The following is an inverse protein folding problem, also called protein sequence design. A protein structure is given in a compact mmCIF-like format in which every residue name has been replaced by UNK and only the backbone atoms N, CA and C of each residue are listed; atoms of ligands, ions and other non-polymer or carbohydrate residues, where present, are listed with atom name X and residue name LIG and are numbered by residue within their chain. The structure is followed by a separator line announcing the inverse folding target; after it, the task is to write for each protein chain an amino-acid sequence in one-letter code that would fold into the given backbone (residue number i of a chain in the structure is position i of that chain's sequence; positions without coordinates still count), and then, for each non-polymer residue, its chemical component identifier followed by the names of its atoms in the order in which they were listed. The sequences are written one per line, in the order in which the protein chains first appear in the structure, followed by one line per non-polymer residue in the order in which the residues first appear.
data_IF_497864296738
#
_entry.id   IF_497864296738
#
_cell.length_a   1.000
_cell.length_b   1.000
_cell.length_c   1.000
_cell.angle_alpha   90.00
_cell.angle_beta   90.00
_cell.angle_gamma   90.00
#
_symmetry.space_group_name_H-M   'P 1'
#
loop_
_entity.id
_entity.type
_entity.pdbx_description
1 polymer ?
#
# COMPACT_ATOMS: atom_id res chain seq x y z
N UNK A 1 18.17 14.15 69.37
CA UNK A 1 18.06 13.60 68.35
C UNK A 1 17.74 15.20 67.74
N UNK A 2 18.62 15.55 66.44
CA UNK A 2 18.57 16.95 65.88
C UNK A 2 17.54 16.83 64.80
N UNK A 3 16.98 17.45 64.65
CA UNK A 3 15.97 17.64 63.84
C UNK A 3 16.61 17.82 62.54
N UNK A 4 16.72 17.39 60.95
CA UNK A 4 16.95 16.99 60.08
C UNK A 4 16.26 18.58 59.42
N UNK A 5 17.11 19.10 59.43
CA UNK A 5 16.59 20.91 58.77
C UNK A 5 16.12 20.20 57.06
N UNK A 6 15.30 20.72 56.53
CA UNK A 6 14.81 20.02 54.98
C UNK A 6 15.85 20.89 53.88
N UNK A 7 16.39 20.22 53.04
CA UNK A 7 17.02 21.25 52.36
C UNK A 7 16.38 22.17 51.20
N UNK A 8 15.64 23.00 51.79
CA UNK A 8 15.05 23.85 50.65
C UNK A 8 16.26 24.37 49.57
N UNK A 9 15.85 23.84 48.53
CA UNK A 9 16.27 23.76 47.52
C UNK A 9 16.07 25.13 46.95
N UNK A 10 16.87 26.71 46.99
CA UNK A 10 16.65 27.71 46.15
C UNK A 10 16.53 27.89 45.08
N UNK A 11 15.03 28.71 44.82
CA UNK A 11 14.68 28.61 43.99
C UNK A 11 15.67 29.33 42.59
N UNK A 12 15.84 29.51 41.48
CA UNK A 12 16.95 29.95 40.66
C UNK A 12 16.47 31.36 40.49
N UNK A 13 17.52 32.30 40.02
CA UNK A 13 17.65 33.33 40.02
C UNK A 13 16.27 33.87 39.21
N UNK A 14 16.05 34.26 39.42
CA UNK A 14 14.77 35.35 38.14
C UNK A 14 15.36 35.35 36.56
N UNK A 15 16.54 36.04 36.63
CA UNK A 15 16.85 36.13 34.98
C UNK A 15 17.44 34.90 34.71
N UNK A 16 17.88 33.41 35.24
CA UNK A 16 18.33 32.30 35.01
C UNK A 16 17.17 31.56 34.72
N UNK A 17 16.18 31.95 35.04
CA UNK A 17 14.69 31.28 34.86
C UNK A 17 14.39 31.52 33.53
N UNK A 18 14.08 33.04 33.66
CA UNK A 18 13.60 33.54 32.06
C UNK A 18 15.04 33.07 30.87
N UNK A 19 15.99 33.03 31.38
CA UNK A 19 17.06 32.59 30.26
C UNK A 19 16.73 30.95 29.84
N UNK A 20 16.03 29.93 30.70
CA UNK A 20 16.00 28.81 31.28
C UNK A 20 14.10 28.48 30.04
N UNK A 21 13.59 29.24 30.33
CA UNK A 21 12.40 29.17 29.46
C UNK A 21 12.63 29.63 27.79
N UNK A 22 13.74 30.84 27.89
CA UNK A 22 13.37 30.91 26.63
C UNK A 22 14.30 29.66 25.54
N UNK A 23 15.04 29.46 26.03
CA UNK A 23 16.03 27.94 25.58
C UNK A 23 15.15 26.86 25.82
N UNK A 24 14.15 26.56 26.24
CA UNK A 24 13.48 25.78 26.26
C UNK A 24 12.50 26.02 25.09
N UNK A 25 11.82 27.11 25.34
CA UNK A 25 11.31 27.31 24.09
C UNK A 25 11.79 26.95 22.92
N UNK A 26 12.94 28.04 22.58
CA UNK A 26 13.80 27.78 20.91
C UNK A 26 13.99 26.36 20.90
N UNK A 27 14.26 25.29 21.87
CA UNK A 27 14.73 23.80 21.42
C UNK A 27 13.09 22.98 21.14
N UNK A 28 11.83 23.85 21.71
CA UNK A 28 10.43 23.20 21.15
C UNK A 28 10.26 23.85 19.74
N UNK A 29 10.80 24.80 19.69
CA UNK A 29 10.55 25.98 18.52
C UNK A 29 11.36 25.26 17.16
N UNK A 30 12.86 24.65 17.17
CA UNK A 30 13.82 23.98 16.78
C UNK A 30 13.53 22.58 16.44
N UNK A 31 12.71 22.07 17.50
CA UNK A 31 12.11 20.25 17.29
C UNK A 31 11.23 20.48 16.64
N UNK A 32 10.28 21.51 16.29
CA UNK A 32 9.35 21.26 15.20
C UNK A 32 9.57 21.76 14.01
N UNK A 33 10.95 22.69 13.85
CA UNK A 33 11.10 23.22 12.58
C UNK A 33 11.74 21.45 11.90
N UNK A 34 13.16 21.21 13.01
CA UNK A 34 13.69 20.26 12.18
C UNK A 34 12.80 18.91 11.54
N UNK A 35 11.50 18.26 12.32
CA UNK A 35 10.75 17.26 11.80
C UNK A 35 10.19 17.97 10.98
N UNK A 36 9.65 19.18 10.58
CA UNK A 36 8.59 19.33 8.87
C UNK A 36 9.23 18.67 7.80
N UNK A 37 8.80 18.19 7.67
CA UNK A 37 8.94 17.25 6.19
C UNK A 37 9.22 18.17 5.39
N UNK A 38 9.74 18.05 4.23
CA UNK A 38 9.96 19.14 2.73
C UNK A 38 8.70 19.15 2.11
N UNK A 39 8.37 20.08 1.49
CA UNK A 39 7.43 19.81 0.78
C UNK A 39 7.17 18.99 -0.23
N UNK A 40 6.54 17.99 -0.60
CA UNK A 40 6.84 17.11 -1.69
C UNK A 40 7.69 16.07 -1.65
N UNK A 41 8.34 15.48 0.16
CA UNK A 41 8.79 14.38 0.49
C UNK A 41 7.93 13.05 1.06
N UNK A 42 6.47 13.57 0.65
CA UNK A 42 5.19 12.81 1.13
C UNK A 42 5.48 11.62 0.38
N UNK A 43 5.52 10.48 0.99
CA UNK A 43 6.38 8.90 0.42
C UNK A 43 4.92 8.63 0.94
N UNK A 44 3.93 7.81 -0.26
CA UNK A 44 2.83 6.87 0.05
C UNK A 44 3.13 6.24 1.54
N UNK A 45 4.21 5.79 1.73
CA UNK A 45 4.47 5.28 3.18
C UNK A 45 4.22 5.99 4.65
N UNK A 46 3.87 7.35 4.53
CA UNK A 46 3.93 7.93 5.84
C UNK A 46 2.51 9.27 5.39
N UNK A 47 1.53 8.87 6.65
CA UNK A 47 0.92 9.92 6.91
C UNK A 47 1.27 10.97 7.21
N UNK A 48 0.61 11.96 6.97
CA UNK A 48 1.18 13.53 7.66
C UNK A 48 0.12 14.30 7.97
N UNK A 49 -0.01 14.87 9.58
CA UNK A 49 -0.60 15.79 10.31
C UNK A 49 -0.28 17.05 9.84
N UNK A 50 -1.56 18.14 9.08
CA UNK A 50 -1.68 19.41 8.59
C UNK A 50 -0.70 19.28 6.68
N UNK A 51 -0.31 17.92 6.60
CA UNK A 51 0.60 17.59 5.29
C UNK A 51 1.89 17.73 5.58
N UNK A 52 2.47 17.57 7.12
CA UNK A 52 3.36 18.53 6.84
C UNK A 52 4.76 17.72 8.02
N UNK A 53 3.76 16.65 8.70
CA UNK A 53 4.29 16.28 10.34
C UNK A 53 4.62 14.80 9.85
N UNK A 54 5.01 13.25 9.23
CA UNK A 54 5.04 12.23 10.09
C UNK A 54 3.90 11.70 11.20
N UNK A 55 2.94 11.05 11.42
CA UNK A 55 2.35 10.65 12.56
C UNK A 55 3.18 10.67 13.44
N UNK A 56 4.11 9.70 13.38
CA UNK A 56 4.54 8.93 14.46
C UNK A 56 5.87 10.37 15.42
N UNK A 57 6.35 11.29 14.10
CA UNK A 57 7.04 12.20 14.73
C UNK A 57 6.04 13.09 15.41
N UNK A 58 4.91 13.72 14.81
CA UNK A 58 4.53 14.60 15.45
C UNK A 58 4.04 13.96 16.59
N UNK A 59 2.96 12.71 16.75
CA UNK A 59 2.80 12.33 18.10
C UNK A 59 4.18 12.37 19.14
N UNK A 60 5.57 12.28 18.74
CA UNK A 60 6.67 12.63 19.51
C UNK A 60 6.81 14.35 20.30
N UNK A 61 6.48 15.02 19.05
CA UNK A 61 6.53 16.07 19.07
C UNK A 61 5.75 16.82 20.48
N UNK A 62 4.55 16.33 19.97
CA UNK A 62 3.40 16.47 21.11
C UNK A 62 4.02 16.25 22.72
N UNK A 63 4.61 15.11 22.76
CA UNK A 63 4.55 14.65 23.95
C UNK A 63 6.12 15.18 24.46
N UNK A 64 6.96 15.43 23.29
CA UNK A 64 8.50 16.40 24.05
C UNK A 64 8.20 17.31 24.67
N UNK A 65 6.94 18.30 23.77
CA UNK A 65 6.69 19.76 23.77
C UNK A 65 5.99 19.69 25.57
N UNK A 66 4.82 18.80 26.03
CA UNK A 66 4.82 18.52 27.08
C UNK A 66 5.47 18.32 28.25
N UNK A 67 6.40 17.42 28.15
CA UNK A 67 7.56 17.15 29.18
C UNK A 67 8.21 18.39 28.97
N UNK A 68 8.74 19.17 28.41
CA UNK A 68 9.39 20.11 28.43
C UNK A 68 8.61 21.19 29.43
N UNK A 69 7.12 22.17 29.03
CA UNK A 69 6.09 22.21 29.70
C UNK A 69 6.08 22.01 31.27
N UNK A 70 6.26 20.92 31.49
CA UNK A 70 6.05 19.91 32.61
C UNK A 70 7.50 20.39 33.68
N UNK A 71 8.64 20.69 33.35
CA UNK A 71 9.81 20.50 33.26
C UNK A 71 10.18 21.66 33.90
N UNK A 72 9.75 22.83 33.24
CA UNK A 72 9.65 24.06 33.30
C UNK A 72 8.82 24.55 34.21
N UNK A 73 7.41 24.04 34.96
CA UNK A 73 6.62 24.41 35.86
C UNK A 73 7.19 23.81 37.09
N UNK A 74 8.35 22.17 37.29
CA UNK A 74 8.49 22.18 38.31
C UNK A 74 9.66 22.53 38.55
N UNK A 75 10.59 23.47 37.61
CA UNK A 75 11.89 23.62 38.32
C UNK A 75 11.44 25.45 38.40
N UNK A 76 10.42 26.05 37.93
CA UNK A 76 9.98 27.64 37.56
C UNK A 76 9.31 27.87 38.09
N UNK A 77 8.42 27.08 39.24
CA UNK A 77 7.43 27.61 39.61
C UNK A 77 8.19 28.36 41.00
N UNK A 78 6.95 29.00 41.86
CA UNK A 78 7.61 29.19 43.45
C UNK A 78 6.88 29.11 44.80
N UNK A 79 5.93 27.69 44.31
CA UNK A 79 5.47 26.96 45.31
C UNK A 79 6.32 26.19 45.89
N UNK A 80 5.87 25.39 46.75
CA UNK A 80 6.67 24.21 47.15
C UNK A 80 7.13 23.02 46.56
N UNK A 81 8.05 22.55 46.69
CA UNK A 81 8.77 21.39 45.35
C UNK A 81 7.87 20.19 46.12
N UNK A 82 7.36 20.04 46.95
CA UNK A 82 6.54 18.84 47.34
C UNK A 82 4.89 19.06 46.58
N UNK A 83 4.60 20.22 46.44
CA UNK A 83 3.52 20.55 45.86
C UNK A 83 3.58 20.68 44.03
N UNK A 84 5.11 21.03 44.01
CA UNK A 84 4.63 21.02 42.40
C UNK A 84 4.79 19.53 42.16
N UNK A 85 5.70 18.58 42.93
CA UNK A 85 5.69 16.89 42.28
C UNK A 85 4.41 16.37 42.11
N UNK A 86 3.47 16.46 43.75
CA UNK A 86 2.03 16.26 43.65
C UNK A 86 1.53 16.54 42.05
N UNK A 87 1.57 18.18 41.91
CA UNK A 87 0.62 18.46 40.99
C UNK A 87 1.25 18.16 39.81
N UNK A 88 2.50 17.83 39.26
CA UNK A 88 2.86 17.15 38.32
C UNK A 88 2.62 15.73 38.06
N UNK A 89 2.64 14.71 39.39
CA UNK A 89 2.04 13.44 38.98
C UNK A 89 1.04 13.87 39.09
N UNK A 90 -0.34 14.55 39.53
CA UNK A 90 -1.56 14.66 39.08
C UNK A 90 -2.12 14.50 37.53
N UNK A 91 -1.00 15.73 36.64
CA UNK A 91 -1.35 15.99 35.35
C UNK A 91 -0.83 14.81 34.78
N UNK A 92 0.63 14.55 35.39
CA UNK A 92 0.79 12.67 34.30
C UNK A 92 -0.14 11.82 34.51
N UNK A 93 -0.73 11.44 35.59
CA UNK A 93 -1.42 10.32 36.21
C UNK A 93 -3.10 10.29 35.37
N UNK A 94 -3.17 11.78 35.19
CA UNK A 94 -4.44 12.14 34.58
C UNK A 94 -4.46 12.25 32.53
N UNK A 95 -3.82 11.80 32.72
CA UNK A 95 -3.44 11.77 31.39
C UNK A 95 -3.13 10.15 30.43
N UNK A 96 -1.82 9.50 31.38
CA UNK A 96 -1.14 8.33 31.31
C UNK A 96 -2.47 7.24 31.86
N UNK A 97 -2.93 7.42 32.56
CA UNK A 97 -4.21 6.20 32.95
C UNK A 97 -5.36 6.26 32.08
N UNK A 98 -5.90 7.47 31.13
CA UNK A 98 -7.15 6.97 29.76
C UNK A 98 -5.70 6.56 29.04
N UNK A 99 -4.74 7.31 28.80
CA UNK A 99 -3.90 6.13 27.91
C UNK A 99 -3.55 4.74 27.88
N UNK A 100 -3.29 4.59 29.05
CA UNK A 100 -3.06 3.42 29.43
C UNK A 100 -4.64 2.16 29.35
N UNK A 101 -5.35 3.15 29.44
CA UNK A 101 -7.33 2.37 29.37
C UNK A 101 -7.37 1.80 27.88
N UNK A 102 -6.93 3.03 27.42
CA UNK A 102 -7.08 3.12 25.61
C UNK A 102 -5.90 2.03 24.79
N UNK A 103 -5.08 2.52 25.10
CA UNK A 103 -3.70 1.87 24.35
C UNK A 103 -3.74 0.17 25.08
N UNK A 104 -3.76 0.31 26.55
CA UNK A 104 -3.41 -1.04 26.87
C UNK A 104 -3.99 -2.58 26.32
N UNK A 105 -5.53 -2.46 25.93
CA UNK A 105 -5.69 -3.80 24.85
C UNK A 105 -5.03 -3.62 23.60
N UNK A 106 -5.20 -2.34 22.86
CA UNK A 106 -4.09 -2.77 21.65
C UNK A 106 -2.92 -2.87 22.20
N UNK A 107 -1.95 -3.01 22.78
CA UNK A 107 -0.58 -3.51 23.04
C UNK A 107 -0.75 -4.85 23.72
N UNK A 108 -2.06 -5.50 24.33
CA UNK A 108 -1.84 -6.54 24.03
C UNK A 108 -2.36 -7.72 23.52
N UNK A 109 -2.96 -6.80 22.01
CA UNK A 109 -3.41 -7.48 21.00
C UNK A 109 -5.23 -8.09 21.20
N UNK A 110 -5.53 -7.18 22.27
CA UNK A 110 -6.93 -7.82 22.30
C UNK A 110 -8.11 -6.83 21.49
N UNK A 111 -7.43 -5.49 21.08
CA UNK A 111 -8.18 -4.81 19.98
C UNK A 111 -7.40 -4.35 18.99
N UNK A 112 -7.44 -4.21 17.77
CA UNK A 112 -7.03 -2.84 16.79
C UNK A 112 -7.81 -1.82 16.14
N UNK A 113 -7.40 -0.76 16.74
CA UNK A 113 -8.26 0.57 16.42
C UNK A 113 -8.24 0.68 15.47
N UNK A 114 -7.43 0.17 14.08
CA UNK A 114 -7.24 0.51 12.53
C UNK A 114 -8.97 -0.33 12.23
N UNK A 115 -9.73 -1.40 12.88
CA UNK A 115 -11.48 -1.37 12.62
C UNK A 115 -11.95 -0.51 13.20
N UNK A 116 -11.88 0.64 13.88
CA UNK A 116 -12.67 1.50 14.62
C UNK A 116 -12.57 2.43 13.92
N UNK A 117 -11.09 3.25 13.58
CA UNK A 117 -10.27 4.42 12.95
C UNK A 117 -10.03 4.51 11.81
N UNK A 118 -9.75 3.41 11.24
CA UNK A 118 -9.23 3.78 9.72
C UNK A 118 -10.08 4.38 9.24
N UNK A 119 -10.31 5.50 8.43
CA UNK A 119 -11.09 5.79 7.14
C UNK A 119 -10.83 4.61 6.68
N UNK A 120 -12.23 4.37 5.63
CA UNK A 120 -11.96 3.94 4.59
C UNK A 120 -11.72 4.00 3.24
N UNK A 121 -11.29 5.77 3.33
CA UNK A 121 -9.90 6.79 2.13
C UNK A 121 -8.92 5.90 2.02
N UNK A 122 -8.05 6.03 3.19
CA UNK A 122 -7.10 5.84 3.31
C UNK A 122 -6.03 4.04 2.58
N UNK A 123 -7.39 3.88 1.84
CA UNK A 123 -7.23 2.28 1.29
C UNK A 123 -7.95 1.65 1.51
N UNK A 124 -9.23 1.75 1.32
CA UNK A 124 -10.09 1.34 0.51
C UNK A 124 -10.86 0.13 0.79
N UNK A 125 -10.72 -0.85 1.19
CA UNK A 125 -11.80 -1.71 1.42
C UNK A 125 -12.23 -1.95 3.04
N UNK A 126 -12.33 -1.32 4.07
CA UNK A 126 -13.44 -1.16 4.87
C UNK A 126 -13.10 -2.27 6.39
N UNK A 127 -13.54 -1.53 7.34
CA UNK A 127 -13.06 -2.45 8.89
C UNK A 127 -12.66 -4.06 9.00
N UNK A 128 -11.77 -4.55 8.89
CA UNK A 128 -12.10 -5.85 9.10
C UNK A 128 -11.12 -6.89 8.59
N UNK A 129 -10.36 -6.21 6.85
CA UNK A 129 -10.34 -7.20 6.25
C UNK A 129 -8.95 -7.96 5.71
N UNK A 130 -8.30 -8.16 6.77
CA UNK A 130 -6.92 -9.11 6.61
C UNK A 130 -6.88 -10.16 8.11
N UNK A 131 -7.01 -11.71 7.90
CA UNK A 131 -6.68 -12.29 8.94
C UNK A 131 -5.71 -13.13 8.72
N UNK A 132 -4.43 -12.63 9.85
CA UNK A 132 -2.91 -12.83 9.67
C UNK A 132 -2.92 -14.48 9.60
N UNK A 133 -2.33 -15.44 8.79
CA UNK A 133 -2.30 -16.59 8.23
C UNK A 133 -0.81 -16.81 8.36
N UNK A 134 0.22 -17.83 9.26
CA UNK A 134 1.39 -17.57 9.07
C UNK A 134 2.25 -18.46 7.59
N UNK A 135 1.38 -18.92 6.73
CA UNK A 135 1.11 -19.53 5.60
C UNK A 135 0.91 -19.20 4.58
N UNK A 136 0.07 -18.16 4.50
CA UNK A 136 0.19 -16.64 3.51
C UNK A 136 0.05 -15.62 3.66
N UNK A 137 0.61 -15.14 4.89
CA UNK A 137 0.53 -13.95 4.86
C UNK A 137 -0.69 -13.50 5.90
N UNK A 138 -1.21 -13.44 5.21
CA UNK A 138 -3.45 -12.73 5.46
C UNK A 138 -3.85 -13.44 4.01
N UNK A 139 -5.60 -13.48 4.55
CA UNK A 139 -6.88 -13.64 3.55
C UNK A 139 -7.62 -12.88 4.00
N UNK A 140 -8.98 -12.30 3.21
CA UNK A 140 -9.94 -11.58 3.13
C UNK A 140 -11.00 -12.43 4.33
N UNK A 141 -11.18 -11.75 5.12
CA UNK A 141 -12.68 -12.76 6.09
C UNK A 141 -12.95 -13.57 4.68
N UNK A 142 -13.71 -14.69 5.10
CA UNK A 142 -14.28 -15.64 4.44
C UNK A 142 -16.09 -15.03 4.26
N UNK A 143 -16.26 -15.27 2.90
CA UNK A 143 -17.67 -14.79 2.49
C UNK A 143 -18.13 -13.17 2.85
N UNK A 144 -16.62 -12.45 2.89
CA UNK A 144 -16.95 -11.01 2.83
C UNK A 144 -17.43 -10.11 1.25
N UNK A 145 -17.86 -9.21 1.97
CA UNK A 145 -19.24 -8.47 0.88
C UNK A 145 -18.86 -7.06 1.21
N UNK A 146 -18.95 -6.00 0.42
CA UNK A 146 -18.32 -4.49 0.54
C UNK A 146 -18.06 -3.76 -1.02
N UNK A 147 -19.20 -2.88 -0.90
CA UNK A 147 -19.40 -2.11 -2.31
C UNK A 147 -18.97 -0.89 -1.76
N UNK A 148 -17.86 -0.14 -2.52
CA UNK A 148 -17.56 1.74 -2.22
C UNK A 148 -17.23 2.18 -3.21
N UNK A 149 -17.17 3.57 -3.86
CA UNK A 149 -16.74 4.42 -4.49
C UNK A 149 -15.11 4.85 -3.93
N UNK A 150 -13.77 4.50 -4.60
CA UNK A 150 -12.79 4.94 -4.21
C UNK A 150 -12.31 5.53 -5.43
N UNK A 151 -11.68 6.80 -4.87
CA UNK A 151 -10.83 7.52 -5.65
C UNK A 151 -9.43 6.59 -6.31
N UNK A 152 -8.68 7.57 -7.20
CA UNK A 152 -7.35 6.45 -7.91
C UNK A 152 -6.36 6.93 -6.70
N UNK A 153 -5.47 5.86 -6.48
CA UNK A 153 -4.85 6.31 -6.01
C UNK A 153 -3.75 7.37 -5.76
N UNK A 154 -2.96 7.58 -6.55
CA UNK A 154 -2.75 9.09 -7.21
C UNK A 154 -3.83 10.04 -6.65
N UNK A 155 -5.05 10.08 -7.31
CA UNK A 155 -5.88 11.30 -6.43
C UNK A 155 -6.11 11.31 -4.95
N UNK A 156 -5.78 9.85 -4.02
CA UNK A 156 -6.18 9.82 -2.84
C UNK A 156 -4.78 10.08 -2.31
N UNK A 157 -3.99 10.51 -2.85
CA UNK A 157 -2.63 10.39 -1.99
C UNK A 157 -2.03 11.97 -2.50
N UNK A 158 -3.19 12.77 -3.54
CA UNK A 158 -2.86 14.02 -4.07
C UNK A 158 -4.03 15.11 -3.11
N UNK A 159 -5.04 14.56 -2.86
CA UNK A 159 -6.05 14.97 -1.91
C UNK A 159 -7.15 15.94 -3.03
N UNK A 160 -7.35 15.14 -4.24
CA UNK A 160 -7.94 16.26 -5.46
C UNK A 160 -9.61 15.65 -5.44
N UNK A 161 -9.90 16.80 -4.77
CA UNK A 161 -11.64 16.87 -4.98
C UNK A 161 -12.47 16.57 -6.19
N UNK A 162 -11.58 17.65 -7.22
CA UNK A 162 -12.20 16.69 -8.52
C UNK A 162 -11.90 15.41 -9.09
N UNK A 163 -11.36 14.81 -8.63
CA UNK A 163 -10.90 13.33 -9.05
C UNK A 163 -12.55 12.29 -9.26
N UNK A 164 -12.56 11.90 -10.11
CA UNK A 164 -13.60 10.96 -9.99
C UNK A 164 -13.71 10.01 -9.61
N UNK A 165 -14.73 9.17 -8.85
CA UNK A 165 -14.71 8.32 -7.86
C UNK A 165 -15.08 6.78 -8.74
N UNK A 166 -14.19 5.72 -8.38
CA UNK A 166 -14.45 4.55 -9.04
C UNK A 166 -15.70 3.31 -8.50
N UNK A 167 -16.76 3.08 -8.70
CA UNK A 167 -17.81 2.00 -7.99
C UNK A 167 -17.09 0.62 -8.38
N UNK A 168 -16.97 0.02 -6.85
CA UNK A 168 -16.03 -1.43 -7.10
C UNK A 168 -17.10 -2.21 -5.90
N UNK A 169 -17.20 -3.16 -6.26
CA UNK A 169 -17.81 -4.73 -5.69
C UNK A 169 -17.12 -5.02 -5.23
N UNK A 170 -16.29 -5.57 -4.25
CA UNK A 170 -15.99 -6.99 -3.29
C UNK A 170 -16.62 -8.04 -2.96
N UNK A 171 -16.49 -9.28 -3.33
CA UNK A 171 -17.34 -10.32 -3.02
C UNK A 171 -16.40 -11.71 -3.11
N UNK A 172 -16.09 -12.13 -1.51
CA UNK A 172 -14.90 -12.55 -1.35
C UNK A 172 -15.36 -14.40 -0.80
N UNK A 173 -15.09 -15.50 -1.75
CA UNK A 173 -15.41 -16.81 -1.22
C UNK A 173 -14.95 -17.52 0.29
N UNK A 174 -15.61 -18.20 0.67
CA UNK A 174 -14.79 -19.05 1.68
C UNK A 174 -13.09 -19.46 2.44
N UNK A 175 -12.47 -19.15 1.19
CA UNK A 175 -11.31 -18.76 2.05
C UNK A 175 -10.37 -17.54 1.81
N UNK A 176 -11.47 -16.16 1.44
CA UNK A 176 -10.95 -14.81 1.24
C UNK A 176 -10.63 -14.74 -0.08
N UNK A 177 -10.61 -15.06 -1.40
CA UNK A 177 -10.20 -15.18 -2.36
C UNK A 177 -11.00 -14.48 -3.14
N UNK A 178 -11.19 -13.26 -3.75
CA UNK A 178 -12.51 -12.74 -4.62
C UNK A 178 -12.99 -13.09 -5.87
N UNK A 179 -13.95 -14.23 -5.77
CA UNK A 179 -14.40 -15.28 -6.30
C UNK A 179 -16.13 -15.06 -6.37
N UNK A 180 -17.15 -15.12 -7.01
CA UNK A 180 -18.46 -15.13 -6.72
C UNK A 180 -19.03 -16.29 -5.87
N UNK A 181 -18.70 -17.24 -5.91
CA UNK A 181 -19.06 -18.13 -5.04
C UNK A 181 -17.42 -19.07 -4.85
N UNK A 182 -17.88 -20.30 -3.71
CA UNK A 182 -16.93 -20.99 -3.26
C UNK A 182 -16.69 -21.80 -4.27
N UNK A 183 -15.32 -22.28 -4.31
CA UNK A 183 -14.65 -23.03 -5.43
C UNK A 183 -14.25 -24.36 -5.02
N UNK A 184 -14.44 -25.46 -5.47
CA UNK A 184 -13.84 -26.99 -5.13
C UNK A 184 -13.23 -27.18 -5.75
N UNK A 185 -13.07 -26.59 -7.17
CA UNK A 185 -12.50 -27.03 -8.76
C UNK A 185 -12.69 -25.63 -9.71
N UNK A 186 -11.38 -25.38 -10.25
CA UNK A 186 -11.26 -24.38 -11.76
C UNK A 186 -10.73 -24.80 -12.61
N UNK A 187 -11.04 -24.59 -13.83
CA UNK A 187 -10.41 -25.17 -15.40
C UNK A 187 -9.29 -24.59 -14.92
N UNK A 188 -9.20 -22.98 -14.59
CA UNK A 188 -8.17 -21.97 -14.79
C UNK A 188 -8.45 -21.13 -13.64
N UNK A 189 -6.77 -20.98 -12.71
CA UNK A 189 -6.33 -20.63 -11.75
C UNK A 189 -5.57 -19.23 -12.11
N UNK A 190 -5.94 -17.68 -11.57
CA UNK A 190 -5.12 -16.77 -11.82
C UNK A 190 -4.39 -16.46 -10.81
N UNK A 191 -3.20 -16.38 -10.18
CA UNK A 191 -2.46 -15.69 -9.43
C UNK A 191 -1.99 -14.54 -9.70
N UNK A 192 -1.70 -13.60 -8.47
CA UNK A 192 -0.90 -12.65 -8.66
C UNK A 192 -1.27 -11.45 -7.85
N UNK A 193 -1.07 -10.03 -7.88
CA UNK A 193 -1.47 -9.05 -6.55
C UNK A 193 -2.54 -8.01 -7.10
N UNK A 194 -2.88 -7.28 -6.62
CA UNK A 194 -4.02 -6.05 -6.92
C UNK A 194 -4.63 -6.32 -8.31
N UNK A 195 -3.87 -6.29 -9.38
CA UNK A 195 -4.40 -6.50 -10.59
C UNK A 195 -5.02 -7.43 -10.62
N UNK A 196 -5.06 -8.72 -10.31
CA UNK A 196 -5.68 -10.12 -9.74
C UNK A 196 -6.84 -10.07 -9.57
N UNK A 197 -6.42 -9.40 -8.56
CA UNK A 197 -7.80 -8.99 -6.92
C UNK A 197 -8.64 -8.06 -8.16
N UNK A 198 -7.98 -7.55 -9.24
CA UNK A 198 -9.77 -6.64 -9.58
C UNK A 198 -9.55 -5.17 -8.97
N UNK A 199 -8.20 -4.74 -8.14
CA UNK A 199 -8.91 -3.63 -7.28
C UNK A 199 -9.53 -2.39 -7.92
N UNK A 200 -10.25 -2.19 -7.16
CA UNK A 200 -11.35 -0.88 -7.95
C UNK A 200 -12.19 -1.12 -9.14
N UNK A 201 -12.69 -2.42 -9.35
CA UNK A 201 -13.29 -2.93 -10.75
C UNK A 201 -14.34 -3.48 -9.52
N UNK A 202 -15.57 -3.46 -10.05
CA UNK A 202 -16.64 -4.64 -9.97
C UNK A 202 -16.82 -5.94 -10.13
N UNK A 203 -17.18 -6.80 -9.53
CA UNK A 203 -16.88 -8.09 -9.26
C UNK A 203 -17.33 -8.93 -10.82
N UNK A 204 -18.34 -8.38 -11.90
CA UNK A 204 -18.43 -8.87 -12.94
C UNK A 204 -17.51 -8.14 -14.36
N UNK A 205 -16.85 -7.68 -13.80
CA UNK A 205 -15.74 -6.46 -14.91
C UNK A 205 -14.17 -6.88 -14.33
N UNK A 206 -13.77 -8.03 -13.94
CA UNK A 206 -12.65 -8.37 -12.77
C UNK A 206 -12.34 -9.47 -14.37
N UNK A 207 -11.00 -9.60 -14.72
CA UNK A 207 -10.15 -10.29 -15.24
C UNK A 207 -10.71 -12.16 -15.38
N UNK A 208 -10.56 -12.25 -13.77
CA UNK A 208 -11.61 -13.94 -13.73
C UNK A 208 -12.69 -14.35 -14.05
N UNK A 209 -13.37 -13.16 -13.73
CA UNK A 209 -15.31 -13.43 -14.45
C UNK A 209 -15.06 -13.27 -16.11
N UNK A 210 -14.26 -12.19 -16.79
CA UNK A 210 -14.80 -12.24 -18.00
C UNK A 210 -13.69 -13.56 -18.50
N UNK A 211 -12.71 -13.21 -18.39
CA UNK A 211 -11.82 -15.26 -18.30
C UNK A 211 -13.20 -16.17 -18.41
N UNK A 212 -13.67 -16.83 -17.52
CA UNK A 212 -14.34 -17.45 -17.77
C UNK A 212 -15.71 -17.28 -18.36
N UNK A 213 -16.20 -16.01 -18.58
CA UNK A 213 -17.45 -16.13 -19.18
C UNK A 213 -16.92 -16.37 -20.94
N UNK A 214 -15.89 -16.02 -21.52
CA UNK A 214 -15.01 -16.07 -22.53
C UNK A 214 -14.76 -17.47 -22.72
N UNK A 215 -14.29 -18.01 -21.30
CA UNK A 215 -13.81 -20.22 -21.99
C UNK A 215 -14.83 -20.98 -21.76
N UNK A 216 -16.23 -20.13 -21.44
CA UNK A 216 -16.93 -21.06 -20.38
C UNK A 216 -17.01 -22.00 -19.70
N UNK A 217 -15.69 -21.71 -18.65
CA UNK A 217 -15.13 -22.44 -17.51
C UNK A 217 -14.89 -21.64 -16.72
N UNK A 218 -14.96 -22.41 -15.26
CA UNK A 218 -14.61 -22.28 -14.10
C UNK A 218 -13.29 -21.65 -13.75
N UNK A 219 -12.79 -20.12 -13.41
CA UNK A 219 -11.19 -19.16 -13.43
C UNK A 219 -11.37 -19.24 -11.73
N UNK A 220 -11.10 -19.61 -10.98
CA UNK A 220 -9.97 -19.23 -9.66
C UNK A 220 -9.51 -17.65 -9.54
N UNK A 221 -9.87 -16.94 -9.45
CA UNK A 221 -9.12 -15.39 -8.75
C UNK A 221 -8.42 -15.81 -7.49
N UNK A 222 -7.27 -16.11 -7.52
CA UNK A 222 -6.23 -16.22 -6.14
C UNK A 222 -5.24 -14.42 -6.15
N UNK A 223 -5.73 -13.61 -7.17
CA UNK A 223 -5.07 -12.48 -6.11
C UNK A 223 -5.53 -11.61 -5.71
N UNK A 224 -4.44 -11.27 -4.62
CA UNK A 224 -4.77 -11.08 -3.25
C UNK A 224 -3.52 -9.15 -3.21
N UNK A 225 -4.14 -7.80 -3.34
CA UNK A 225 -3.32 -6.86 -2.90
C UNK A 225 -2.57 -7.05 -2.35
N UNK A 226 -1.05 -6.39 -2.09
CA UNK A 226 -0.10 -6.68 -1.54
C UNK A 226 0.74 -7.83 -1.24
N UNK A 227 0.44 -8.48 -2.23
CA UNK A 227 1.04 -9.92 -2.02
C UNK A 227 2.16 -9.79 -3.07
N UNK A 228 3.63 -10.05 -3.12
CA UNK A 228 5.07 -10.72 -3.86
C UNK A 228 4.76 -11.77 -4.23
N UNK A 229 6.00 -12.31 -4.80
CA UNK A 229 6.15 -13.36 -5.47
C UNK A 229 6.18 -14.57 -4.87
N UNK A 230 6.56 -14.76 -3.34
CA UNK A 230 6.46 -15.63 -2.89
C UNK A 230 5.54 -15.85 -1.82
N UNK A 231 4.24 -14.80 -1.59
CA UNK A 231 3.17 -14.82 -0.98
C UNK A 231 2.34 -15.71 -1.95
N UNK A 232 2.17 -15.45 -3.39
CA UNK A 232 1.80 -15.77 -4.88
C UNK A 232 2.38 -17.31 -4.70
N UNK A 233 4.10 -17.97 -4.51
CA UNK A 233 3.67 -19.12 -4.90
C UNK A 233 3.05 -19.93 -3.48
N UNK A 234 2.99 -18.86 -2.06
CA UNK A 234 2.34 -19.67 -1.31
C UNK A 234 0.86 -20.53 -1.83
N UNK A 235 0.56 -19.22 -1.98
CA UNK A 235 -1.35 -18.94 -2.71
C UNK A 235 -1.66 -20.75 -3.58
N UNK A 236 -0.62 -19.88 -4.53
CA UNK A 236 -0.56 -21.20 -5.65
C UNK A 236 0.25 -23.01 -5.12
N UNK A 237 0.80 -22.99 -4.23
CA UNK A 237 0.73 -24.55 -3.70
C UNK A 237 -0.21 -24.64 -2.85
N UNK A 238 -0.76 -23.78 -1.59
CA UNK A 238 -1.72 -24.17 -0.68
C UNK A 238 -3.23 -23.90 -1.16
N UNK A 239 -3.23 -23.45 -1.93
CA UNK A 239 -4.95 -22.98 -2.73
C UNK A 239 -5.33 -22.93 -4.09
N UNK A 240 -4.56 -22.85 -4.88
CA UNK A 240 -4.26 -23.35 -6.38
C UNK A 240 -4.64 -24.27 -6.82
N UNK A 241 -3.22 -25.33 -6.31
CA UNK A 241 -2.75 -26.47 -7.58
C UNK A 241 -3.98 -27.61 -6.46
N UNK A 242 -4.76 -27.72 -4.94
CA UNK A 242 -6.06 -28.02 -5.30
C UNK A 242 -7.09 -27.82 -5.34
N UNK A 243 -7.12 -26.90 -6.16
CA UNK A 243 -8.66 -26.71 -7.09
C UNK A 243 -8.08 -27.57 -8.37
N UNK A 244 -7.34 -28.52 -8.90
CA UNK A 244 -6.82 -29.24 -9.75
C UNK A 244 -6.97 -28.47 -11.36
N UNK A 245 -6.52 -27.45 -11.32
CA UNK A 245 -6.55 -26.88 -12.65
C UNK A 245 -5.92 -27.31 -14.02
N UNK A 246 -6.48 -26.82 -15.06
CA UNK A 246 -5.66 -27.29 -16.40
C UNK A 246 -4.71 -26.30 -16.69
N UNK A 247 -5.10 -25.03 -16.65
CA UNK A 247 -4.19 -24.00 -16.52
C UNK A 247 -3.93 -22.95 -15.39
N UNK A 248 -2.47 -22.78 -14.94
CA UNK A 248 -2.44 -21.78 -13.94
C UNK A 248 -1.88 -20.19 -14.63
N UNK A 249 -2.15 -19.03 -14.76
CA UNK A 249 -1.93 -17.72 -15.18
C UNK A 249 -1.15 -17.27 -13.79
N UNK A 250 0.55 -17.06 -13.95
CA UNK A 250 0.80 -16.18 -12.97
C UNK A 250 0.88 -14.96 -13.34
N UNK A 251 0.32 -13.28 -12.81
CA UNK A 251 0.54 -12.50 -13.50
C UNK A 251 1.62 -11.19 -12.78
N UNK A 252 2.50 -11.23 -13.23
CA UNK A 252 3.61 -10.34 -12.96
C UNK A 252 3.88 -8.78 -13.19
N UNK A 253 3.92 -7.78 -12.31
CA UNK A 253 3.74 -6.83 -12.18
C UNK A 253 5.07 -6.35 -12.13
N UNK A 254 5.18 -5.32 -13.13
CA UNK A 254 6.69 -4.78 -12.90
C UNK A 254 6.86 -3.20 -12.65
N UNK A 255 6.02 -3.15 -11.83
CA UNK A 255 5.94 -1.76 -11.08
C UNK A 255 6.01 -1.93 -9.81
N UNK A 256 5.77 -3.12 -9.06
CA UNK A 256 5.96 -3.18 -7.52
C UNK A 256 6.38 -4.67 -7.47
N UNK A 257 5.93 -5.96 -7.90
CA UNK A 257 6.12 -7.20 -7.33
C UNK A 257 7.73 -7.65 -6.97
N UNK A 258 8.81 -6.47 -7.76
CA UNK A 258 10.11 -6.96 -7.34
C UNK A 258 10.85 -6.30 -6.04
N UNK A 259 10.01 -4.89 -5.90
CA UNK A 259 9.85 -4.77 -4.58
C UNK A 259 9.55 -4.54 -3.61
N UNK A 260 8.21 -5.43 -3.34
CA UNK A 260 7.36 -6.30 -2.84
C UNK A 260 8.32 -7.57 -2.03
N UNK A 261 8.58 -7.98 -2.67
CA UNK A 261 9.76 -9.00 -2.40
C UNK A 261 10.35 -8.61 -1.28
N UNK A 262 11.39 -7.38 -1.35
CA UNK A 262 12.14 -6.76 -0.12
C UNK A 262 11.05 -6.62 1.08
N UNK A 263 9.92 -5.98 0.87
CA UNK A 263 9.02 -5.99 1.84
C UNK A 263 8.33 -6.87 2.69
N UNK A 264 8.26 -8.11 1.89
CA UNK A 264 8.21 -9.44 2.49
C UNK A 264 8.89 -9.70 3.32
N UNK A 265 9.96 -9.83 2.76
CA UNK A 265 12.13 -10.23 3.43
C UNK A 265 11.82 -9.01 5.02
N UNK A 266 11.65 -7.86 4.77
CA UNK A 266 11.53 -6.91 5.78
C UNK A 266 10.81 -7.34 6.73
N UNK A 267 9.37 -8.40 6.92
CA UNK A 267 8.66 -8.73 7.92
C UNK A 267 7.36 -7.42 7.70
N UNK A 268 7.10 -7.11 6.33
CA UNK A 268 5.67 -6.28 6.73
C UNK A 268 4.61 -7.16 6.43
N UNK A 269 5.15 -8.22 6.36
CA UNK A 269 3.98 -9.82 6.92
C UNK A 269 3.54 -9.22 8.31
N UNK A 270 4.14 -8.67 8.75
CA UNK A 270 3.39 -8.25 10.07
C UNK A 270 2.47 -6.97 10.43
N UNK A 271 2.04 -6.16 9.37
CA UNK A 271 1.53 -5.05 9.32
C UNK A 271 0.48 -5.22 10.12
N UNK A 272 0.36 -4.73 11.39
CA UNK A 272 -1.40 -5.18 12.29
C UNK A 272 -0.96 -5.83 12.98
N UNK A 273 0.52 -6.56 13.72
CA UNK A 273 0.92 -7.50 14.80
C UNK A 273 1.71 -6.30 15.09
N UNK A 274 2.28 -5.58 15.06
CA UNK A 274 2.82 -4.36 16.23
C UNK A 274 2.28 -3.74 17.15
N UNK A 275 2.00 -3.35 18.26
CA UNK A 275 1.71 -2.47 18.95
C UNK A 275 1.36 -0.83 18.21
N UNK A 276 2.05 -0.43 17.29
CA UNK A 276 2.10 0.81 16.71
C UNK A 276 0.81 0.72 15.31
N UNK A 277 0.51 -0.30 15.13
CA UNK A 277 -0.33 -0.77 13.71
C UNK A 277 -1.63 -0.42 14.76
N UNK A 278 -2.03 -1.38 16.01
CA UNK A 278 -2.84 -1.28 16.86
C UNK A 278 -3.43 -0.07 17.65
N UNK A 279 -2.27 1.25 17.83
CA UNK A 279 -2.59 1.82 18.54
C UNK A 279 -3.53 2.71 18.23
N UNK A 280 -4.30 3.56 19.49
CA UNK A 280 -5.14 4.44 19.32
C UNK A 280 -4.88 5.49 18.91
N UNK A 281 -3.87 6.39 19.39
CA UNK A 281 -3.46 7.55 19.74
C UNK A 281 -2.94 7.85 18.06
N UNK A 282 -2.10 6.71 17.55
CA UNK A 282 -1.64 6.70 16.09
C UNK A 282 -2.77 6.37 14.76
N UNK A 283 -3.82 5.67 15.12
CA UNK A 283 -4.90 5.70 14.15
C UNK A 283 -5.87 6.87 14.13
N UNK A 284 -6.20 7.73 15.64
CA UNK A 284 -6.80 8.55 15.31
C UNK A 284 -5.57 9.78 15.09
N UNK A 285 -4.93 10.24 14.88
CA UNK A 285 -3.87 11.09 14.40
C UNK A 285 -3.69 10.78 12.51
N UNK A 286 -3.61 9.65 12.66
CA UNK A 286 -4.29 9.52 10.94
C UNK A 286 -5.70 9.80 10.33
N UNK A 287 -6.18 9.75 11.11
CA UNK A 287 -7.88 10.56 11.03
C UNK A 287 -7.84 11.55 10.71
N UNK A 288 -6.82 12.62 11.78
CA UNK A 288 -7.07 13.98 11.62
C UNK A 288 -5.51 14.55 10.75
N UNK A 289 -5.11 13.33 10.61
CA UNK A 289 -4.27 13.84 9.05
C UNK A 289 -4.95 13.93 7.88
N UNK A 290 -5.97 12.91 7.41
CA UNK A 290 -6.73 13.01 6.70
C UNK A 290 -7.33 13.69 6.56
N UNK A 291 -8.11 14.23 8.00
CA UNK A 291 -9.11 15.74 7.42
C UNK A 291 -8.74 16.96 7.49
N UNK A 292 -7.18 16.80 7.83
CA UNK A 292 -6.41 17.84 7.84
C UNK A 292 -5.37 18.05 6.40
N UNK A 293 -5.56 17.13 5.49
CA UNK A 293 -4.88 17.15 4.42
C UNK A 293 -5.77 18.11 3.40
N UNK A 294 -4.52 19.05 3.41
CA UNK A 294 -4.55 20.02 2.56
C UNK A 294 -5.21 19.53 1.05
N UNK A 295 -6.03 19.80 0.77
CA UNK A 295 -6.81 19.68 -0.32
C UNK A 295 -6.26 20.66 -1.39
N UNK A 296 -5.94 19.91 -2.62
CA UNK A 296 -5.18 20.70 -3.95
C UNK A 296 -6.08 20.65 -5.25
N UNK A 297 -6.20 21.60 -5.63
CA UNK A 297 -6.46 21.31 -7.21
C UNK A 297 -6.17 20.93 -7.84
N UNK A 298 -6.16 20.22 -8.98
CA UNK A 298 -5.33 19.26 -9.82
C UNK A 298 -4.29 20.05 -10.56
N UNK A 299 -4.16 21.81 -10.77
CA UNK A 299 -2.85 22.46 -10.99
C UNK A 299 -2.18 23.10 -10.16
N UNK A 300 -2.18 22.31 -8.82
CA UNK A 300 -0.54 22.61 -8.13
C UNK A 300 0.32 22.37 -8.25
N UNK A 301 1.62 23.45 -8.25
CA UNK A 301 2.61 23.53 -8.81
C UNK A 301 3.51 21.84 -8.47
N UNK A 302 2.98 22.08 -6.37
CA UNK A 302 3.74 20.54 -5.73
C UNK A 302 2.90 19.32 -6.34
N UNK A 303 2.00 19.18 -6.71
CA UNK A 303 1.17 17.92 -7.49
C UNK A 303 2.15 17.50 -8.88
N UNK A 304 2.31 18.74 -9.36
CA UNK A 304 3.04 18.39 -10.92
C UNK A 304 4.02 17.99 -10.79
N UNK A 305 4.75 18.19 -9.39
CA UNK A 305 6.42 17.96 -9.62
C UNK A 305 5.95 16.84 -8.58
N UNK A 306 5.28 16.30 -8.28
CA UNK A 306 5.21 15.01 -7.25
C UNK A 306 4.71 13.81 -7.82
N UNK A 307 3.99 13.70 -9.02
CA UNK A 307 3.59 12.91 -9.90
C UNK A 307 3.82 13.14 -11.28
N UNK A 308 4.42 12.38 -11.90
CA UNK A 308 4.43 12.93 -13.84
C UNK A 308 2.98 13.08 -14.20
N UNK A 309 2.70 13.75 -14.81
CA UNK A 309 1.61 13.83 -15.44
C UNK A 309 1.77 14.68 -17.51
N UNK A 310 0.94 13.77 -17.55
CA UNK A 310 0.80 14.18 -19.26
C UNK A 310 -0.30 14.46 -19.86
N UNK A 311 -1.03 15.43 -20.66
CA UNK A 311 -2.00 15.28 -21.68
C UNK A 311 -2.28 14.27 -22.30
N UNK A 312 -3.32 13.37 -22.48
CA UNK A 312 -3.48 12.58 -23.60
C UNK A 312 -4.20 13.24 -24.81
N UNK A 313 -3.46 13.22 -25.45
CA UNK A 313 -3.51 13.64 -26.95
C UNK A 313 -5.02 14.08 -27.69
N UNK A 314 -5.78 12.43 -27.94
CA UNK A 314 -7.06 12.42 -27.96
C UNK A 314 -8.51 12.92 -26.84
N UNK A 315 -7.78 13.18 -25.59
CA UNK A 315 -9.00 12.88 -24.64
C UNK A 315 -9.09 14.33 -23.80
N UNK A 316 -8.23 15.03 -23.97
CA UNK A 316 -8.55 16.70 -23.35
C UNK A 316 -8.72 16.15 -21.58
N UNK A 317 -8.04 15.13 -21.22
CA UNK A 317 -7.73 14.62 -20.12
C UNK A 317 -6.05 14.10 -18.97
N UNK A 318 -6.06 14.97 -18.58
CA UNK A 318 -4.84 14.61 -18.13
C UNK A 318 -4.54 13.27 -16.91
N UNK A 319 -3.57 12.24 -17.73
CA UNK A 319 -2.81 11.05 -16.75
C UNK A 319 -1.87 11.17 -15.76
N UNK A 320 -2.13 10.85 -14.44
CA UNK A 320 -1.58 11.02 -13.51
C UNK A 320 -0.47 9.54 -13.58
N UNK A 321 0.90 9.31 -13.67
CA UNK A 321 1.33 8.28 -13.68
C UNK A 321 1.87 8.17 -12.58
N UNK A 322 1.43 7.19 -11.32
CA UNK A 322 1.86 6.70 -10.17
C UNK A 322 2.85 5.64 -10.27
N UNK A 323 4.18 5.36 -9.56
CA UNK A 323 4.96 4.12 -9.63
C UNK A 323 5.88 4.41 -10.69
N UNK A 324 6.11 5.40 -11.53
CA UNK A 324 6.96 6.19 -12.46
C UNK A 324 8.55 5.67 -12.30
N UNK A 325 8.86 4.72 -10.98
CA UNK A 325 10.33 4.43 -11.35
C UNK A 325 10.17 2.74 -11.70
N UNK A 326 10.31 2.44 -13.10
CA UNK A 326 10.47 1.42 -13.65
C UNK A 326 12.01 1.16 -12.65
N UNK A 327 12.46 0.06 -12.36
CA UNK A 327 13.27 -0.46 -11.73
C UNK A 327 14.57 -0.50 -12.81
N UNK A 328 15.56 0.74 -12.30
CA UNK A 328 16.79 0.87 -12.97
C UNK A 328 17.39 0.04 -12.83
N UNK A 329 18.33 -1.03 -13.32
CA UNK A 329 19.04 -2.31 -12.82
C UNK A 329 20.17 -2.09 -11.98
N UNK A 330 19.87 -1.95 -11.23
CA UNK A 330 20.74 -2.05 -9.68
C UNK A 330 20.81 -3.32 -9.04
N UNK A 331 21.96 -3.59 -8.49
CA UNK A 331 22.62 -4.54 -8.00
C UNK A 331 21.15 -5.27 -6.72
N UNK A 332 20.50 -4.47 -6.28
CA UNK A 332 19.32 -4.70 -5.62
C UNK A 332 18.60 -5.16 -6.49
N UNK A 333 17.91 -4.55 -7.45
CA UNK A 333 17.05 -5.16 -8.60
C UNK A 333 17.30 -6.27 -9.13
N UNK A 334 18.54 -6.18 -9.60
CA UNK A 334 19.22 -7.54 -9.84
C UNK A 334 19.16 -8.99 -8.97
N UNK A 335 19.49 -8.53 -7.80
CA UNK A 335 18.95 -9.89 -7.04
C UNK A 335 17.53 -10.01 -6.89
N UNK A 336 16.89 -8.89 -6.92
CA UNK A 336 15.33 -9.27 -6.90
C UNK A 336 14.63 -9.93 -8.18
N UNK A 337 15.40 -9.79 -9.34
CA UNK A 337 15.06 -10.85 -10.20
C UNK A 337 15.36 -11.89 -10.18
N UNK A 338 16.65 -12.12 -9.93
CA UNK A 338 17.50 -13.14 -9.90
C UNK A 338 16.28 -14.42 -8.84
N UNK A 339 15.77 -13.61 -7.87
CA UNK A 339 14.75 -14.64 -6.39
C UNK A 339 13.26 -14.54 -7.56
N UNK A 340 12.73 -12.98 -8.11
CA UNK A 340 11.58 -13.46 -8.79
C UNK A 340 11.84 -15.03 -9.38
N UNK A 341 13.09 -15.03 -10.81
CA UNK A 341 13.01 -16.38 -11.21
C UNK A 341 13.10 -17.73 -11.12
N UNK A 342 13.59 -17.51 -9.66
CA UNK A 342 13.85 -19.06 -8.75
C UNK A 342 12.25 -19.37 -8.40
N UNK A 343 11.56 -18.15 -8.51
CA UNK A 343 10.50 -18.24 -7.34
C UNK A 343 9.52 -19.19 -8.71
N UNK A 344 9.19 -18.09 -9.80
CA UNK A 344 8.49 -18.87 -10.99
C UNK A 344 9.15 -19.68 -11.25
N UNK A 345 10.56 -20.22 -11.56
CA UNK A 345 10.81 -21.32 -11.90
C UNK A 345 10.28 -22.57 -10.41
N UNK A 346 10.29 -22.22 -9.80
CA UNK A 346 9.37 -23.64 -8.78
C UNK A 346 7.58 -23.37 -8.52
N UNK A 347 7.32 -22.68 -8.97
CA UNK A 347 6.10 -22.48 -8.99
C UNK A 347 5.63 -22.95 -10.76
N UNK A 348 5.89 -23.09 -11.55
CA UNK A 348 6.33 -23.50 -12.61
C UNK A 348 6.49 -25.08 -12.52
N UNK A 349 7.49 -25.99 -11.90
CA UNK A 349 7.69 -27.15 -11.50
C UNK A 349 6.65 -27.83 -10.66
N UNK A 350 5.95 -27.36 -9.80
CA UNK A 350 5.09 -27.86 -9.74
C UNK A 350 3.65 -28.05 -10.41
N UNK A 351 3.70 -26.81 -11.00
CA UNK A 351 2.73 -27.40 -12.05
C UNK A 351 3.05 -28.48 -13.27
N UNK A 352 4.06 -28.63 -13.62
CA UNK A 352 4.25 -29.66 -14.34
C UNK A 352 3.91 -30.93 -13.49
N UNK A 353 4.63 -31.16 -12.30
CA UNK A 353 4.53 -32.46 -11.16
C UNK A 353 3.36 -32.87 -11.45
N UNK A 354 2.09 -32.04 -11.54
CA UNK A 354 0.17 -31.66 -11.70
C UNK A 354 0.23 -31.94 -13.13
N UNK A 355 0.99 -32.55 -14.37
CA UNK A 355 0.37 -32.05 -15.24
C UNK A 355 -0.37 -30.54 -15.85
N UNK A 356 -0.10 -29.50 -14.89
CA UNK A 356 -0.98 -28.59 -15.29
C UNK A 356 -0.21 -27.41 -15.81
N UNK A 357 -0.50 -27.04 -17.20
CA UNK A 357 -0.10 -25.53 -17.63
C UNK A 357 0.36 -24.15 -17.08
N UNK A 358 1.68 -24.12 -17.10
CA UNK A 358 1.85 -23.15 -16.69
C UNK A 358 2.66 -21.56 -17.84
N UNK A 359 1.26 -20.47 -17.50
CA UNK A 359 1.23 -19.38 -18.23
C UNK A 359 2.04 -18.13 -17.22
N UNK A 360 2.97 -17.36 -17.58
CA UNK A 360 3.34 -15.87 -17.03
C UNK A 360 2.69 -14.88 -17.66
N UNK A 361 2.25 -13.90 -17.83
CA UNK A 361 1.63 -13.24 -17.81
C UNK A 361 2.48 -11.82 -17.12
N UNK A 362 3.22 -11.05 -18.25
CA UNK A 362 3.75 -9.88 -17.65
C UNK A 362 3.24 -8.35 -17.94
N UNK A 363 2.28 -8.43 -17.11
CA UNK A 363 1.74 -6.82 -16.63
C UNK A 363 2.79 -5.50 -16.76
N UNK A 364 2.25 -4.71 -17.75
CA UNK A 364 3.29 -3.30 -17.80
C UNK A 364 2.61 -2.44 -17.16
N UNK A 365 3.40 -1.26 -16.69
CA UNK A 365 3.32 -0.44 -15.59
C UNK A 365 2.52 0.81 -16.84
N UNK A 366 1.73 1.55 -16.87
CA UNK A 366 1.15 2.58 -16.94
C UNK A 366 1.68 3.44 -18.45
N UNK A 367 2.69 3.61 -18.07
CA UNK A 367 3.36 4.70 -18.82
C UNK A 367 4.51 4.16 -19.94
N UNK A 368 4.88 2.47 -19.97
CA UNK A 368 4.53 2.05 -21.14
C UNK A 368 3.54 1.88 -22.28
N UNK A 369 2.15 1.05 -21.54
CA UNK A 369 1.58 1.44 -22.70
C UNK A 369 1.19 2.94 -23.09
N UNK A 370 0.57 3.92 -22.34
CA UNK A 370 0.52 5.43 -23.14
C UNK A 370 1.94 6.12 -23.49
N UNK A 371 2.73 5.48 -23.35
CA UNK A 371 4.14 6.47 -23.66
C UNK A 371 3.64 6.97 -25.56
N UNK A 372 2.98 6.09 -26.31
CA UNK A 372 3.04 7.04 -27.60
C UNK A 372 1.69 8.29 -27.79
N UNK A 373 1.27 8.50 -26.72
CA UNK A 373 0.05 8.55 -26.73
C UNK A 373 -0.70 10.02 -25.58
N UNK A 374 0.76 10.03 -24.61
CA UNK A 374 1.16 11.25 -23.48
C UNK A 374 1.95 11.81 -23.73
N UNK A 375 2.38 12.28 -23.73
CA UNK A 375 3.49 13.89 -23.59
C UNK A 375 4.08 12.85 -22.28
N UNK A 376 4.92 12.17 -21.90
CA UNK A 376 5.96 11.73 -20.74
C UNK A 376 6.75 13.01 -20.72
N UNK A 377 6.91 12.76 -19.16
CA UNK A 377 8.34 13.70 -19.12
C UNK A 377 9.61 12.95 -19.00
N UNK A 378 10.71 13.87 -19.46
CA UNK A 378 11.88 13.66 -19.64
C UNK A 378 12.48 12.49 -19.32
N UNK A 379 12.52 12.64 -17.75
CA UNK A 379 13.06 11.95 -16.90
C UNK A 379 12.23 10.22 -16.68
N UNK A 380 11.15 10.47 -16.93
CA UNK A 380 10.28 9.46 -17.03
C UNK A 380 11.02 8.95 -18.80
N UNK A 381 10.89 9.51 -19.28
CA UNK A 381 10.58 8.91 -20.83
C UNK A 381 12.38 7.93 -20.71
N UNK A 382 13.24 8.78 -20.12
CA UNK A 382 15.00 7.87 -20.22
C UNK A 382 14.46 6.92 -19.54
N UNK A 383 13.97 7.12 -18.32
CA UNK A 383 13.55 5.52 -17.45
C UNK A 383 13.17 4.62 -18.21
N UNK A 384 12.08 5.13 -18.76
CA UNK A 384 11.20 3.69 -19.58
C UNK A 384 12.34 2.77 -20.68
N UNK A 385 13.15 3.21 -21.32
CA UNK A 385 14.57 3.27 -21.76
C UNK A 385 15.75 2.51 -21.09
N UNK A 386 16.04 2.85 -20.19
CA UNK A 386 16.67 2.35 -19.38
C UNK A 386 16.07 1.06 -18.07
N UNK A 387 15.27 1.27 -17.76
CA UNK A 387 14.64 -0.02 -17.26
C UNK A 387 13.88 -0.66 -18.45
N UNK A 388 14.59 -1.90 -18.10
CA UNK A 388 13.78 -3.40 -19.25
C UNK A 388 13.94 -4.68 -18.38
N UNK A 389 13.25 -4.41 -17.52
CA UNK A 389 12.91 -5.84 -16.18
C UNK A 389 12.13 -6.87 -17.38
N UNK A 390 10.97 -6.17 -18.02
CA UNK A 390 10.35 -6.72 -18.60
C UNK A 390 10.84 -7.62 -20.14
N UNK A 391 11.87 -6.99 -20.14
CA UNK A 391 12.87 -7.89 -21.56
C UNK A 391 13.39 -8.99 -21.06
N UNK A 392 14.17 -8.64 -19.82
CA UNK A 392 14.92 -9.50 -19.68
C UNK A 392 14.52 -10.60 -18.46
N UNK A 393 12.90 -10.82 -18.59
CA UNK A 393 12.26 -11.75 -18.04
C UNK A 393 11.50 -12.07 -19.31
N UNK A 394 11.46 -11.74 -20.20
CA UNK A 394 10.78 -12.58 -21.60
C UNK A 394 12.10 -13.21 -22.13
N UNK A 395 13.39 -12.81 -22.01
CA UNK A 395 14.51 -13.56 -22.50
C UNK A 395 14.73 -14.74 -21.45
N UNK A 396 14.30 -14.66 -20.23
CA UNK A 396 14.61 -15.83 -19.24
C UNK A 396 13.82 -16.59 -19.67
N UNK A 397 12.69 -16.60 -19.74
CA UNK A 397 11.16 -17.44 -19.67
C UNK A 397 11.59 -17.84 -21.01
N UNK A 398 12.07 -17.40 -22.01
CA UNK A 398 12.44 -17.81 -23.39
C UNK A 398 13.01 -19.38 -23.37
N UNK A 399 14.57 -18.34 -22.56
CA UNK A 399 15.62 -19.28 -22.73
C UNK A 399 15.50 -20.61 -21.46
N UNK A 400 14.35 -20.79 -20.51
CA UNK A 400 13.90 -21.62 -19.51
C UNK A 400 12.84 -22.47 -20.20
N UNK A 401 12.16 -22.32 -21.37
CA UNK A 401 11.14 -22.59 -22.52
C UNK A 401 9.70 -22.27 -21.63
N UNK A 402 9.80 -21.24 -20.45
CA UNK A 402 8.37 -20.74 -20.01
C UNK A 402 7.65 -20.31 -20.64
N UNK A 403 5.97 -20.07 -20.78
CA UNK A 403 5.40 -19.81 -22.09
C UNK A 403 5.05 -18.39 -21.09
N UNK A 404 5.27 -17.06 -22.01
CA UNK A 404 4.80 -16.12 -21.49
C UNK A 404 4.05 -15.05 -22.28
N UNK A 405 3.01 -14.72 -21.87
CA UNK A 405 2.17 -13.31 -22.20
C UNK A 405 2.72 -12.14 -21.93
N UNK A 406 3.18 -11.44 -23.32
CA UNK A 406 3.49 -10.38 -22.78
C UNK A 406 2.38 -9.04 -23.08
N UNK A 407 1.60 -8.58 -21.87
CA UNK A 407 0.27 -7.59 -22.09
C UNK A 407 0.42 -6.29 -22.78
N UNK A 408 1.40 -5.51 -22.63
CA UNK A 408 2.38 -4.28 -23.49
C UNK A 408 1.11 -4.21 -24.79
N UNK A 409 1.74 -5.25 -25.83
CA UNK A 409 1.33 -4.46 -27.06
C UNK A 409 -0.40 -4.60 -27.16
N UNK A 410 -1.24 -5.74 -26.30
CA UNK A 410 -2.55 -5.58 -26.37
C UNK A 410 -3.27 -4.55 -25.80
N UNK A 411 -2.92 -4.35 -24.73
CA UNK A 411 -3.16 -2.65 -23.78
C UNK A 411 -2.73 -2.16 -24.72
N UNK A 412 -1.73 -1.79 -25.18
CA UNK A 412 -1.30 -0.63 -26.39
C UNK A 412 -2.38 -0.76 -27.09
N UNK A 413 -2.84 -1.41 -27.91
CA UNK A 413 -3.65 -1.76 -29.14
C UNK A 413 -5.09 -1.27 -28.61
N UNK A 414 -5.35 -1.50 -27.39
CA UNK A 414 -6.72 -1.13 -26.77
C UNK A 414 -6.79 0.49 -26.45
N UNK A 415 -5.95 0.83 -26.16
CA UNK A 415 -5.64 2.46 -25.46
C UNK A 415 -6.42 3.40 -25.91
N UNK A 416 -6.25 3.08 -27.35
CA UNK A 416 -7.48 4.44 -28.49
C UNK A 416 -8.91 3.99 -28.40
N UNK A 417 -9.00 2.69 -28.00
CA UNK A 417 -10.76 2.44 -28.20
C UNK A 417 -11.63 2.84 -26.85
N UNK A 418 -10.60 3.34 -25.29
CA UNK A 418 -10.87 3.32 -24.41
C UNK A 418 -10.09 3.46 -23.54
N UNK A 419 -10.01 3.83 -22.03
CA UNK A 419 -9.10 3.85 -20.99
C UNK A 419 -8.90 2.26 -20.55
N UNK A 420 -7.76 1.90 -20.38
CA UNK A 420 -7.53 0.42 -20.12
C UNK A 420 -6.61 0.49 -18.67
N UNK A 421 -6.26 1.63 -17.99
CA UNK A 421 -6.09 2.34 -17.22
C UNK A 421 -6.51 3.00 -16.48
N UNK A 422 -6.56 3.51 -15.46
CA UNK A 422 -7.46 4.35 -14.91
C UNK A 422 -6.80 5.68 -14.61
N UNK A 423 -7.09 7.19 -15.02
CA UNK A 423 -6.37 7.93 -15.19
C UNK A 423 -5.32 8.56 -13.94
N UNK A 424 -6.11 8.81 -13.12
CA UNK A 424 -5.28 8.92 -11.55
C UNK A 424 -5.09 7.86 -11.16
N UNK A 425 -4.91 6.41 -11.16
CA UNK A 425 -4.81 4.87 -10.59
C UNK A 425 -3.52 3.87 -11.70
N UNK A 426 -2.52 3.47 -10.76
CA UNK A 426 -2.11 2.63 -11.67
C UNK A 426 -2.76 1.27 -12.02
N UNK A 427 -3.51 0.64 -11.55
CA UNK A 427 -4.51 -0.63 -11.82
C UNK A 427 -5.25 -0.40 -13.15
N UNK A 428 -5.79 -1.10 -13.88
CA UNK A 428 -6.62 -1.28 -15.38
C UNK A 428 -7.84 -1.12 -14.92
N UNK A 429 -8.31 0.02 -16.14
CA UNK A 429 -10.00 -0.39 -15.46
C UNK A 429 -11.16 -1.22 -15.90
N UNK A 430 -12.39 -1.71 -15.67
CA UNK A 430 -12.61 -2.98 -16.38
C UNK A 430 -13.07 -3.13 -17.93
N UNK A 431 -12.79 -1.84 -18.20
CA UNK A 431 -12.14 -2.21 -19.72
C UNK A 431 -10.64 -3.12 -20.27
N UNK A 432 -9.71 -2.40 -19.12
CA UNK A 432 -8.96 -3.33 -19.32
C UNK A 432 -8.68 -4.64 -18.74
N UNK A 433 -9.25 -4.94 -17.85
CA UNK A 433 -9.31 -6.39 -17.93
C UNK A 433 -10.02 -7.10 -18.69
N UNK A 434 -11.26 -6.56 -19.47
CA UNK A 434 -11.36 -7.24 -20.65
C UNK A 434 -10.58 -7.61 -21.58
N UNK A 435 -9.37 -6.67 -21.45
CA UNK A 435 -8.55 -6.82 -22.85
C UNK A 435 -7.37 -7.93 -22.59
N UNK A 436 -7.17 -7.99 -21.09
CA UNK A 436 -6.34 -9.20 -20.58
C UNK A 436 -7.16 -10.41 -20.33
N UNK A 437 -8.34 -10.37 -20.62
CA UNK A 437 -8.93 -11.79 -20.17
C UNK A 437 -8.72 -12.52 -21.80
N UNK A 438 -9.26 -11.41 -22.61
CA UNK A 438 -9.22 -11.66 -24.12
C UNK A 438 -7.81 -12.29 -24.86
N UNK A 439 -6.64 -11.29 -24.41
CA UNK A 439 -5.55 -11.98 -24.77
C UNK A 439 -4.98 -13.41 -23.99
N UNK A 440 -5.58 -13.85 -22.72
CA UNK A 440 -5.05 -15.07 -22.05
C UNK A 440 -6.29 -15.92 -22.85
N UNK A 441 -7.39 -15.90 -22.85
CA UNK A 441 -8.39 -16.46 -23.73
C UNK A 441 -7.72 -17.39 -25.32
N UNK A 442 -7.51 -15.96 -25.58
CA UNK A 442 -6.50 -16.00 -27.12
C UNK A 442 -5.71 -16.96 -27.20
N UNK A 443 -4.80 -16.98 -26.14
CA UNK A 443 -3.60 -18.01 -26.04
C UNK A 443 -3.61 -18.78 -25.46
N UNK A 444 -4.61 -19.60 -24.52
CA UNK A 444 -5.22 -20.82 -23.92
C UNK A 444 -5.63 -21.52 -25.46
N UNK A 445 -6.73 -20.93 -25.95
CA UNK A 445 -7.72 -21.19 -27.40
C UNK A 445 -6.17 -22.38 -28.59
N UNK A 446 -5.41 -21.09 -28.77
CA UNK A 446 -4.20 -21.94 -29.96
C UNK A 446 -3.44 -22.57 -29.44
N UNK A 447 -3.49 -22.81 -27.97
CA UNK A 447 -2.75 -23.54 -27.59
C UNK A 447 -3.58 -25.23 -26.91
N UNK A 448 -4.84 -25.10 -27.55
CA UNK A 448 -5.98 -26.04 -27.16
C UNK A 448 -5.17 -26.74 -25.65
N UNK A 449 -5.43 -25.77 -24.92
CA UNK A 449 -5.20 -26.18 -23.19
C UNK A 449 -6.09 -26.24 -22.41
N UNK A 450 -7.49 -25.84 -22.58
CA UNK A 450 -8.86 -26.47 -22.41
C UNK A 450 -9.39 -26.95 -23.54
N UNK A 451 -10.48 -28.34 -23.27
CA UNK A 451 -11.37 -28.70 -24.27
C UNK A 451 -12.30 -28.49 -25.19
#
# INVERSE_FOLDING_TARGET
MPAMKSATVQPLRPTILRVLHLVVAALVVLLWVRTAASPGSASERFVYVFGVYPVDQFAWNVAATYAAGLLLYVVGSHQDVRRRLIVATLHLSGILLPLALVEGPALVGWIDYREYLAPDQLGGEGPGNRLYEPELYFHRPPHDRFSNALYGDAAAILGMRSAPRYAADYRYDRRGFRNDHDLDSAAVVLVGDSFVEGYKVTQERIVSMQLGALLGARVANLGQSDFGPPNELAVLRLVGLPLQPAVVVWFFFEGNDLYDYDLEQAGWSTRGATFSDRSFVLNGLRVVAYWTRRHRDADDPQIASAMLRGPIKEAGATMYFENTNPPIPSTSTLSQLDEFTRIVGQARSLCEAQGVQFLLAVVPIKARVYAPWASLPSALADRLVQGDISRRIASWAQANGIHLLDLEQPLRAAAPRGAVYYLDDAHWTGFGHRVVAESVAAFIRERHWLP
#
